data_IF_141524066228
#
_entry.id   IF_141524066228
#
_cell.length_a   1.000
_cell.length_b   1.000
_cell.length_c   1.000
_cell.angle_alpha   90.00
_cell.angle_beta   90.00
_cell.angle_gamma   90.00
#
_symmetry.space_group_name_H-M   'P 1'
#
loop_
_entity.id
_entity.type
_entity.pdbx_description
1 polymer ?
#
# COMPACT_ATOMS: atom_id res chain seq x y z
N UNK A 1 25.52 -14.33 20.03
CA UNK A 1 24.92 -14.89 18.91
C UNK A 1 24.65 -13.69 18.19
N UNK A 2 25.71 -13.37 16.86
CA UNK A 2 25.70 -12.07 16.46
C UNK A 2 26.00 -12.80 14.55
N UNK A 3 25.06 -13.53 13.96
CA UNK A 3 25.21 -14.02 12.65
C UNK A 3 23.42 -13.86 12.11
N UNK A 4 23.40 -12.81 11.34
CA UNK A 4 22.30 -12.30 10.75
C UNK A 4 22.67 -13.44 9.50
N UNK A 5 22.51 -14.81 9.33
CA UNK A 5 22.42 -15.56 8.08
C UNK A 5 21.42 -15.32 7.02
N UNK A 6 21.60 -14.84 5.87
CA UNK A 6 21.21 -14.10 4.16
C UNK A 6 21.31 -12.40 4.37
N UNK A 7 22.45 -12.37 4.04
CA UNK A 7 22.78 -10.92 3.39
C UNK A 7 23.77 -10.92 2.53
N UNK A 8 23.93 -10.43 1.50
CA UNK A 8 25.69 -10.00 1.01
C UNK A 8 26.40 -9.37 2.19
N UNK A 9 27.81 -9.70 2.31
CA UNK A 9 28.43 -9.52 3.59
C UNK A 9 28.58 -7.61 3.80
N UNK A 10 28.63 -7.03 2.48
CA UNK A 10 28.28 -5.83 2.71
C UNK A 10 27.18 -4.83 3.17
N UNK A 11 26.57 -5.41 3.20
CA UNK A 11 25.43 -4.90 3.85
C UNK A 11 25.15 -4.97 5.60
N UNK A 12 25.60 -5.52 5.76
CA UNK A 12 25.65 -6.61 7.35
C UNK A 12 26.10 -5.42 8.41
N UNK A 13 26.92 -4.67 8.17
CA UNK A 13 27.23 -3.58 8.58
C UNK A 13 26.10 -2.30 9.16
N UNK A 14 25.62 -1.99 8.07
CA UNK A 14 24.60 -1.33 7.94
C UNK A 14 22.95 -1.80 8.77
N UNK A 15 22.69 -2.90 8.67
CA UNK A 15 21.81 -3.48 9.51
C UNK A 15 21.88 -3.87 10.97
N UNK A 16 23.83 -3.91 11.56
CA UNK A 16 24.11 -3.37 12.91
C UNK A 16 23.83 -2.29 13.53
N UNK A 17 24.05 -1.28 12.27
CA UNK A 17 23.84 0.57 12.43
C UNK A 17 22.67 0.67 13.19
N UNK A 18 21.60 0.08 12.18
CA UNK A 18 19.87 0.28 12.56
C UNK A 18 19.83 -0.50 13.81
N UNK A 19 19.98 -1.82 14.44
CA UNK A 19 19.87 -1.97 15.71
C UNK A 19 20.55 -1.32 16.57
N UNK A 20 21.29 -0.52 16.19
CA UNK A 20 22.49 0.27 16.96
C UNK A 20 21.62 1.96 17.62
N UNK A 21 20.65 1.94 16.33
CA UNK A 21 19.99 3.01 16.36
C UNK A 21 20.72 4.02 15.19
N UNK A 22 22.06 3.67 14.49
CA UNK A 22 22.85 4.30 14.04
C UNK A 22 21.87 4.61 12.94
N UNK A 23 21.12 5.51 12.38
CA UNK A 23 20.59 5.50 11.29
C UNK A 23 21.19 6.57 9.91
N UNK A 24 22.37 7.37 10.59
CA UNK A 24 22.70 8.14 9.74
C UNK A 24 24.03 7.19 8.97
N UNK A 25 25.03 6.50 9.91
CA UNK A 25 26.15 5.29 9.80
C UNK A 25 25.43 4.19 8.77
N UNK A 26 24.09 3.73 9.26
CA UNK A 26 23.47 3.22 8.45
C UNK A 26 23.31 3.04 6.63
N UNK A 27 23.08 4.72 6.60
CA UNK A 27 22.36 5.09 5.17
C UNK A 27 23.91 5.22 4.46
N UNK A 28 24.96 5.50 4.67
CA UNK A 28 26.25 6.00 4.14
C UNK A 28 27.17 4.65 4.33
N UNK A 29 25.86 3.52 4.80
CA UNK A 29 27.14 2.22 4.26
C UNK A 29 26.11 1.57 3.12
N UNK A 30 25.11 1.64 3.01
CA UNK A 30 24.22 1.47 1.72
C UNK A 30 24.47 2.01 0.95
N UNK A 31 24.86 3.33 0.72
CA UNK A 31 25.45 4.16 -0.21
C UNK A 31 26.71 4.14 -1.26
N UNK A 32 26.83 3.33 -0.22
CA UNK A 32 28.44 2.01 -0.54
C UNK A 32 27.83 1.19 -1.58
N UNK A 33 27.23 0.50 -1.26
CA UNK A 33 27.12 -0.61 -2.45
C UNK A 33 26.09 0.16 -3.44
N UNK A 34 26.76 -0.46 -4.98
CA UNK A 34 25.74 0.13 -5.76
C UNK A 34 24.61 -0.87 -6.07
N UNK A 35 23.87 -0.29 -6.58
CA UNK A 35 22.57 -0.34 -7.59
C UNK A 35 22.04 -1.61 -8.54
N UNK A 36 23.80 -1.79 -8.71
CA UNK A 36 24.03 -2.41 -10.05
C UNK A 36 24.15 -4.25 -9.91
N UNK A 37 23.96 -4.01 -8.39
CA UNK A 37 23.98 -5.67 -7.99
C UNK A 37 22.33 -6.78 -8.34
N UNK A 38 21.03 -5.39 -8.73
CA UNK A 38 19.94 -6.35 -8.77
C UNK A 38 19.92 -6.06 -10.24
N UNK A 39 19.45 -7.33 -10.94
CA UNK A 39 19.67 -7.83 -12.30
C UNK A 39 18.47 -7.18 -12.49
N UNK A 40 18.63 -6.00 -13.75
CA UNK A 40 17.87 -5.66 -14.84
C UNK A 40 17.81 -6.10 -15.87
N UNK A 41 16.65 -5.56 -16.51
CA UNK A 41 16.33 -5.88 -18.45
C UNK A 41 17.14 -4.93 -18.78
N UNK A 42 17.59 -5.35 -20.30
CA UNK A 42 18.66 -4.34 -20.98
C UNK A 42 17.88 -2.83 -21.55
N UNK A 43 18.15 -1.46 -21.33
CA UNK A 43 17.88 -0.79 -21.30
C UNK A 43 16.99 0.16 -20.12
N UNK A 44 16.69 -0.72 -19.28
CA UNK A 44 15.94 0.40 -18.07
C UNK A 44 16.53 0.55 -17.16
N UNK A 45 15.92 1.92 -17.01
CA UNK A 45 16.27 3.03 -16.11
C UNK A 45 16.98 2.39 -14.55
N UNK A 46 18.01 2.53 -14.16
CA UNK A 46 18.69 2.29 -12.60
C UNK A 46 18.81 3.87 -11.99
N UNK A 47 18.40 3.70 -10.23
CA UNK A 47 18.84 4.84 -9.96
C UNK A 47 20.27 4.95 -9.91
N UNK A 48 20.65 6.24 -9.59
CA UNK A 48 22.53 6.80 -9.72
C UNK A 48 23.37 5.97 -8.48
N UNK A 49 22.02 6.10 -7.65
CA UNK A 49 22.56 5.74 -5.77
C UNK A 49 21.91 4.42 -5.43
N UNK A 50 22.35 3.65 -4.15
CA UNK A 50 21.01 3.15 -3.45
C UNK A 50 20.34 3.91 -2.73
N UNK A 51 20.56 4.69 -2.51
CA UNK A 51 19.61 5.60 -1.52
C UNK A 51 19.40 6.96 -2.21
N UNK A 52 18.42 7.22 -2.84
CA UNK A 52 17.60 8.12 -3.36
C UNK A 52 16.67 9.09 -2.29
N UNK A 53 16.75 10.73 -2.60
CA UNK A 53 15.67 11.06 -1.97
C UNK A 53 15.47 11.90 -2.92
N UNK A 54 13.89 11.98 -2.80
CA UNK A 54 12.76 12.81 -3.40
C UNK A 54 11.75 13.91 -2.47
N UNK A 55 12.61 15.14 -2.93
CA UNK A 55 12.18 16.20 -2.54
C UNK A 55 10.62 17.14 -2.93
N UNK A 56 9.64 17.17 -2.09
CA UNK A 56 8.20 17.93 -2.78
C UNK A 56 8.95 19.43 -3.88
N UNK A 57 10.23 20.09 -3.29
CA UNK A 57 10.68 21.13 -3.71
C UNK A 57 11.28 20.76 -5.51
N UNK A 58 12.06 19.58 -5.39
CA UNK A 58 12.36 18.65 -6.84
C UNK A 58 11.92 18.50 -7.63
N UNK A 59 10.52 17.75 -7.37
CA UNK A 59 9.19 17.17 -7.88
C UNK A 59 8.47 18.68 -8.53
N UNK A 60 8.38 19.63 -8.04
CA UNK A 60 7.55 20.36 -8.33
C UNK A 60 8.38 21.27 -9.04
N UNK A 61 9.71 21.73 -9.32
CA UNK A 61 10.68 22.34 -10.34
C UNK A 61 11.02 21.75 -11.68
N UNK A 62 10.77 19.87 -11.40
CA UNK A 62 10.44 18.87 -12.68
C UNK A 62 9.33 19.27 -13.37
N UNK A 63 7.96 19.08 -12.35
CA UNK A 63 6.79 19.84 -13.28
C UNK A 63 6.50 21.14 -13.42
N UNK A 64 7.35 21.53 -13.57
CA UNK A 64 7.56 22.99 -13.68
C UNK A 64 8.09 22.87 -15.01
N UNK A 65 9.47 22.59 -14.94
CA UNK A 65 10.00 22.66 -16.18
C UNK A 65 9.30 21.90 -17.19
N UNK A 66 8.98 20.44 -17.05
CA UNK A 66 8.07 20.11 -18.28
C UNK A 66 6.63 20.62 -18.77
N UNK A 67 5.86 21.60 -17.77
CA UNK A 67 5.12 22.57 -18.27
C UNK A 67 5.73 23.32 -19.30
N UNK A 68 7.07 24.38 -19.12
CA UNK A 68 7.83 25.18 -19.82
C UNK A 68 8.26 24.47 -21.12
N UNK A 69 8.15 23.36 -21.32
CA UNK A 69 8.65 22.38 -22.11
C UNK A 69 9.59 21.97 -22.74
N UNK A 70 10.58 22.00 -20.90
CA UNK A 70 11.94 21.03 -21.35
C UNK A 70 11.68 19.59 -20.72
N UNK A 71 12.46 18.98 -21.48
CA UNK A 71 12.56 17.58 -21.53
C UNK A 71 12.97 17.06 -20.00
N UNK A 72 13.05 16.14 -19.68
CA UNK A 72 13.83 15.42 -18.43
C UNK A 72 15.11 14.14 -19.44
N UNK A 73 16.03 14.23 -19.02
CA UNK A 73 16.97 13.43 -19.41
C UNK A 73 17.13 11.90 -20.03
N UNK A 74 17.05 11.40 -20.83
CA UNK A 74 16.25 10.02 -21.50
C UNK A 74 15.95 9.19 -20.10
N UNK A 75 15.37 9.04 -19.90
CA UNK A 75 14.83 7.53 -18.86
C UNK A 75 14.55 8.06 -17.67
N UNK A 76 14.89 9.47 -17.21
CA UNK A 76 14.88 10.00 -15.72
C UNK A 76 13.34 10.35 -15.28
N UNK A 77 12.97 9.45 -14.05
CA UNK A 77 11.70 9.90 -13.99
C UNK A 77 11.36 11.41 -13.06
N UNK A 78 10.32 11.87 -13.53
CA UNK A 78 9.65 12.85 -12.90
C UNK A 78 9.21 13.20 -11.26
N UNK A 79 8.35 11.84 -11.20
CA UNK A 79 7.89 11.77 -9.37
C UNK A 79 8.83 10.65 -8.79
N UNK A 80 8.68 10.74 -7.80
CA UNK A 80 8.66 9.51 -6.88
C UNK A 80 8.07 8.02 -7.27
N UNK A 81 6.95 8.27 -7.69
CA UNK A 81 6.18 7.02 -8.22
C UNK A 81 6.34 6.56 -9.32
N UNK A 82 6.84 7.62 -10.00
CA UNK A 82 7.27 6.92 -11.36
C UNK A 82 8.61 6.34 -11.40
N UNK A 83 9.56 7.05 -10.67
CA UNK A 83 11.20 6.54 -9.86
C UNK A 83 10.69 5.09 -9.51
N UNK A 84 9.64 5.06 -8.73
CA UNK A 84 9.48 3.31 -8.13
C UNK A 84 8.82 2.14 -8.98
N UNK A 85 8.10 2.55 -10.24
CA UNK A 85 7.56 1.70 -10.81
C UNK A 85 9.00 1.36 -12.26
N UNK A 86 9.05 2.21 -12.81
CA UNK A 86 10.40 2.21 -13.73
C UNK A 86 11.11 1.68 -12.35
N UNK A 87 12.04 1.68 -11.43
CA UNK A 87 12.79 0.74 -11.03
C UNK A 87 12.39 -0.61 -10.94
N UNK A 88 11.12 -0.88 -10.12
CA UNK A 88 10.50 -2.44 -10.06
C UNK A 88 10.33 -2.83 -11.61
N UNK A 89 9.64 -2.42 -12.57
CA UNK A 89 9.64 -2.81 -13.70
C UNK A 89 10.82 -3.09 -14.37
N UNK A 90 12.02 -2.10 -14.37
CA UNK A 90 13.18 -2.74 -15.03
C UNK A 90 13.74 -3.93 -14.91
N UNK A 91 13.47 -4.70 -13.65
CA UNK A 91 14.56 -5.78 -13.04
C UNK A 91 13.91 -7.02 -13.56
N UNK A 92 14.70 -8.12 -13.49
CA UNK A 92 14.49 -9.33 -14.50
C UNK A 92 13.61 -9.89 -13.20
N UNK A 93 12.55 -10.73 -14.09
CA UNK A 93 11.19 -11.49 -13.76
C UNK A 93 11.69 -12.07 -12.39
N UNK A 94 12.53 -12.85 -11.78
CA UNK A 94 13.28 -13.37 -10.81
C UNK A 94 13.49 -12.32 -9.79
N UNK A 95 14.03 -11.32 -10.01
CA UNK A 95 14.35 -10.00 -8.93
C UNK A 95 13.06 -9.05 -8.54
N UNK A 96 11.89 -9.09 -9.82
CA UNK A 96 10.83 -8.27 -9.10
C UNK A 96 10.37 -9.42 -8.35
N UNK A 97 10.31 -10.87 -8.59
CA UNK A 97 10.06 -11.80 -7.94
C UNK A 97 10.58 -11.69 -5.90
N UNK A 98 11.41 -11.40 -6.39
CA UNK A 98 11.99 -11.42 -4.47
C UNK A 98 12.14 -10.19 -3.86
N UNK A 99 11.63 -8.89 -4.25
CA UNK A 99 11.30 -7.48 -4.52
C UNK A 99 9.94 -7.02 -3.38
N UNK A 100 10.65 -6.41 -2.42
CA UNK A 100 9.44 -5.98 -1.64
C UNK A 100 9.66 -4.42 -1.39
N UNK A 101 8.46 -4.24 -1.93
CA UNK A 101 7.87 -2.56 -1.72
C UNK A 101 7.51 -2.46 -0.71
N UNK A 102 7.82 -1.10 0.35
CA UNK A 102 6.91 -0.78 1.52
C UNK A 102 6.24 0.41 1.55
N UNK A 103 5.69 0.42 1.97
CA UNK A 103 5.17 2.22 1.61
C UNK A 103 4.31 2.10 3.36
N UNK A 104 3.64 3.32 4.06
CA UNK A 104 3.25 3.60 5.14
C UNK A 104 2.05 3.72 4.79
N UNK A 105 1.07 4.40 4.19
CA UNK A 105 0.10 4.32 3.79
C UNK A 105 -0.62 3.85 2.87
N UNK A 106 -2.09 2.40 3.41
CA UNK A 106 -2.60 2.11 2.23
C UNK A 106 -3.24 2.16 1.07
N UNK A 107 -3.04 4.12 0.91
CA UNK A 107 -3.58 4.70 -0.44
C UNK A 107 -2.12 4.41 -1.48
N UNK A 108 -1.20 4.70 -0.87
CA UNK A 108 0.06 4.98 -1.35
C UNK A 108 0.33 3.50 -2.08
N UNK A 109 0.02 2.65 -1.21
CA UNK A 109 -0.10 1.25 -1.63
C UNK A 109 -0.41 0.92 -2.96
N UNK A 110 -1.85 1.17 -2.35
CA UNK A 110 -3.16 1.07 -3.75
C UNK A 110 -2.26 1.85 -5.09
N UNK A 111 -2.15 2.81 -4.84
CA UNK A 111 -1.65 3.64 -6.09
C UNK A 111 -0.24 3.43 -6.85
N UNK A 112 0.48 2.88 -6.09
CA UNK A 112 1.70 2.36 -6.53
C UNK A 112 1.90 1.27 -7.20
N UNK A 113 0.70 -0.02 -6.40
CA UNK A 113 0.56 -1.54 -7.02
C UNK A 113 -0.41 -0.97 -8.36
N UNK A 114 -1.16 -0.09 -8.43
CA UNK A 114 -1.89 -0.02 -9.88
C UNK A 114 -1.31 0.12 -11.05
N UNK A 115 -0.42 1.69 -10.44
CA UNK A 115 1.03 1.79 -11.25
C UNK A 115 1.80 1.13 -12.11
N UNK A 116 2.48 0.46 -10.99
CA UNK A 116 3.19 -1.29 -11.42
C UNK A 116 2.58 -2.16 -11.95
N UNK A 117 1.02 -2.16 -11.82
CA UNK A 117 0.16 -3.50 -12.93
C UNK A 117 0.01 -2.82 -14.22
N UNK A 118 -0.38 -1.80 -14.22
CA UNK A 118 -0.34 -1.38 -15.67
C UNK A 118 0.63 -1.04 -15.93
N UNK A 119 2.12 -0.65 -16.01
CA UNK A 119 3.06 -0.83 -16.29
C UNK A 119 3.79 -2.85 -16.90
N UNK A 120 3.05 -3.41 -15.89
CA UNK A 120 3.56 -4.97 -16.15
C UNK A 120 2.73 -5.41 -17.19
N UNK A 121 1.33 -4.50 -17.46
CA UNK A 121 0.54 -5.23 -18.84
C UNK A 121 1.10 -4.62 -19.99
N UNK A 122 1.80 -3.22 -19.71
CA UNK A 122 2.03 -2.97 -20.86
C UNK A 122 3.45 -2.99 -21.73
N UNK A 123 4.10 -3.90 -20.81
CA UNK A 123 5.26 -4.74 -20.78
C UNK A 123 5.01 -6.32 -21.38
N UNK A 124 3.56 -7.00 -20.88
CA UNK A 124 3.50 -7.89 -21.89
C UNK A 124 3.40 -9.10 -20.53
N UNK A 125 3.72 -8.54 -19.23
CA UNK A 125 4.01 -9.61 -18.27
C UNK A 125 2.79 -10.31 -17.78
N UNK A 126 1.97 -9.58 -17.82
CA UNK A 126 0.88 -10.29 -17.19
C UNK A 126 -0.40 -10.96 -18.18
N UNK A 127 -0.93 -11.51 -18.32
CA UNK A 127 -2.42 -12.11 -18.83
C UNK A 127 -3.48 -11.26 -19.39
N UNK A 128 -3.87 -11.61 -20.83
CA UNK A 128 -4.14 -10.70 -21.97
C UNK A 128 -5.76 -10.11 -20.48
N UNK A 129 -6.17 -10.96 -19.85
CA UNK A 129 -7.49 -11.11 -19.23
C UNK A 129 -7.39 -10.18 -17.89
N UNK A 130 -8.18 -9.24 -17.49
CA UNK A 130 -8.04 -8.38 -16.18
C UNK A 130 -9.57 -8.53 -15.84
N UNK A 131 -9.64 -9.00 -14.45
CA UNK A 131 -10.72 -9.50 -13.38
C UNK A 131 -11.19 -8.65 -12.38
N UNK A 132 -12.00 -8.21 -12.59
CA UNK A 132 -11.99 -7.23 -11.60
C UNK A 132 -12.80 -7.62 -9.81
N UNK A 133 -12.14 -7.77 -9.27
CA UNK A 133 -12.31 -8.50 -7.71
C UNK A 133 -12.88 -7.52 -6.92
N UNK A 134 -13.99 -7.53 -6.26
CA UNK A 134 -14.66 -6.53 -5.51
C UNK A 134 -13.62 -6.78 -3.55
N UNK A 135 -13.02 -6.22 -3.76
CA UNK A 135 -12.13 -6.28 -2.63
C UNK A 135 -12.59 -5.35 -1.29
N UNK A 136 -12.89 -6.43 0.12
CA UNK A 136 -13.58 -5.58 1.46
C UNK A 136 -11.65 -4.42 2.14
N UNK A 137 -12.23 -3.40 2.35
CA UNK A 137 -11.86 -2.37 3.11
C UNK A 137 -11.72 -2.21 4.45
N UNK A 138 -10.93 -2.19 5.11
CA UNK A 138 -11.04 -2.21 6.59
C UNK A 138 -11.45 -0.41 6.71
N UNK A 139 -12.35 -0.35 7.44
CA UNK A 139 -12.50 1.25 7.95
C UNK A 139 -11.69 1.35 8.74
N UNK A 140 -11.39 3.05 8.92
CA UNK A 140 -10.66 3.81 10.48
C UNK A 140 -11.49 3.52 11.28
N UNK A 141 -12.56 3.07 12.20
CA UNK A 141 -13.43 3.43 12.91
C UNK A 141 -12.87 2.65 14.13
N UNK A 142 -12.16 3.85 15.11
CA UNK A 142 -12.38 3.59 16.43
C UNK A 142 -13.33 2.62 17.27
N UNK A 143 -12.91 1.81 17.83
CA UNK A 143 -13.92 1.13 18.81
C UNK A 143 -14.90 1.44 19.83
N UNK A 144 -14.97 2.87 20.30
CA UNK A 144 -15.69 3.73 20.98
C UNK A 144 -16.58 4.01 20.30
N UNK A 145 -16.42 4.54 18.99
CA UNK A 145 -17.44 4.94 17.82
C UNK A 145 -18.53 4.10 17.17
N UNK A 146 -18.34 2.75 17.01
CA UNK A 146 -18.97 1.74 16.80
C UNK A 146 -19.91 1.87 17.66
N UNK A 147 -20.02 2.26 18.69
CA UNK A 147 -21.51 2.43 19.72
C UNK A 147 -22.31 4.04 19.52
N UNK A 148 -21.87 4.63 18.72
CA UNK A 148 -22.49 5.70 18.22
C UNK A 148 -23.36 5.35 16.77
N UNK A 149 -25.08 5.56 16.78
CA UNK A 149 -25.60 5.36 15.64
C UNK A 149 -25.01 6.46 14.64
N UNK A 150 -24.84 7.45 14.50
CA UNK A 150 -23.90 7.94 13.62
C UNK A 150 -22.95 8.14 13.20
N UNK A 151 -22.05 6.76 13.39
CA UNK A 151 -21.30 5.80 13.07
C UNK A 151 -21.46 4.76 11.86
N UNK A 152 -22.80 4.23 12.38
CA UNK A 152 -23.49 3.33 11.62
C UNK A 152 -24.05 4.08 10.27
N UNK A 153 -24.58 5.56 10.75
CA UNK A 153 -25.73 5.84 9.65
C UNK A 153 -24.70 6.49 8.61
N UNK A 154 -23.67 6.66 8.85
CA UNK A 154 -22.21 7.59 8.12
C UNK A 154 -22.16 6.16 7.04
N UNK A 155 -21.77 5.24 7.67
CA UNK A 155 -21.31 3.74 6.83
C UNK A 155 -22.70 2.68 6.52
N UNK A 156 -24.02 3.36 6.18
CA UNK A 156 -25.01 2.85 5.50
C UNK A 156 -24.12 2.05 4.35
N UNK A 157 -25.22 1.00 4.31
CA UNK A 157 -24.55 0.12 3.14
C UNK A 157 -23.23 -0.78 3.42
N UNK A 158 -22.43 -0.44 3.98
CA UNK A 158 -21.09 -0.81 4.56
C UNK A 158 -21.12 -2.46 5.04
N UNK A 159 -20.65 -3.21 4.76
CA UNK A 159 -20.00 -4.24 5.27
C UNK A 159 -19.49 -4.35 6.44
N UNK A 160 -20.56 -5.06 7.98
CA UNK A 160 -19.80 -5.54 9.09
C UNK A 160 -19.51 -7.16 9.24
N UNK A 161 -18.41 -7.20 9.41
CA UNK A 161 -17.98 -8.90 10.20
C UNK A 161 -18.53 -8.52 11.80
N UNK A 162 -19.41 -9.68 12.22
CA UNK A 162 -20.17 -9.89 13.01
C UNK A 162 -20.03 -11.21 13.05
N UNK A 163 -19.59 -12.11 14.59
CA UNK A 163 -19.37 -13.16 14.61
C UNK A 163 -18.59 -14.29 13.34
N UNK A 164 -17.57 -13.33 13.24
CA UNK A 164 -17.11 -13.77 11.82
C UNK A 164 -17.76 -14.13 10.43
N UNK A 165 -19.10 -13.65 10.52
CA UNK A 165 -20.25 -13.78 9.23
C UNK A 165 -19.92 -12.32 8.79
N UNK A 166 -19.59 -11.81 7.17
CA UNK A 166 -19.99 -10.67 7.00
C UNK A 166 -21.56 -10.44 6.94
N UNK A 167 -21.86 -8.91 7.30
CA UNK A 167 -23.30 -8.72 6.77
C UNK A 167 -23.27 -7.64 6.38
N UNK A 168 -24.31 -7.08 5.46
CA UNK A 168 -24.01 -5.52 4.47
C UNK A 168 -25.27 -4.84 5.69
N UNK A 169 -25.12 -3.62 6.09
CA UNK A 169 -26.09 -2.64 6.55
C UNK A 169 -26.74 -2.27 5.87
N UNK A 170 -28.14 -2.94 6.37
CA UNK A 170 -29.37 -2.96 5.52
C UNK A 170 -30.24 -0.91 6.33
N UNK A 171 -30.30 -1.22 7.46
CA UNK A 171 -31.25 -0.32 7.82
C UNK A 171 -30.93 0.27 9.16
N UNK A 172 -30.77 1.60 9.34
CA UNK A 172 -30.67 2.01 11.06
C UNK A 172 -31.55 2.83 11.04
N UNK A 173 -32.16 2.25 12.63
CA UNK A 173 -33.53 3.02 13.17
C UNK A 173 -32.71 3.91 14.12
N UNK A 174 -33.11 5.06 14.33
CA UNK A 174 -32.76 6.11 15.04
C UNK A 174 -33.48 6.52 15.93
N UNK A 175 -34.73 5.42 15.96
CA UNK A 175 -35.93 5.82 16.98
C UNK A 175 -35.85 4.57 17.76
N UNK A 176 -35.49 3.74 17.56
CA UNK A 176 -35.85 2.35 18.51
C UNK A 176 -33.73 2.26 18.84
N UNK A 177 -32.92 2.79 17.84
CA UNK A 177 -31.73 2.66 18.33
C UNK A 177 -31.33 1.11 18.12
N UNK A 178 -31.64 1.00 17.06
CA UNK A 178 -31.38 -0.50 16.13
C UNK A 178 -30.69 -0.32 15.02
N UNK A 179 -30.02 -1.13 14.42
CA UNK A 179 -29.60 -2.09 12.91
C UNK A 179 -29.60 -3.03 12.49
N UNK A 180 -30.59 -2.95 11.55
CA UNK A 180 -30.37 -4.39 10.84
C UNK A 180 -29.27 -4.63 9.74
N UNK A 181 -28.72 -6.02 10.04
CA UNK A 181 -27.73 -6.65 8.97
C UNK A 181 -28.21 -7.26 8.33
N UNK A 182 -27.85 -7.41 7.10
CA UNK A 182 -28.63 -8.76 6.40
C UNK A 182 -27.37 -9.66 5.53
N UNK A 183 -27.14 -11.01 6.20
CA UNK A 183 -26.05 -11.85 5.42
C UNK A 183 -26.40 -11.80 3.93
N UNK A 184 -25.54 -12.81 2.95
CA UNK A 184 -25.21 -13.18 2.14
C UNK A 184 -26.98 -14.33 1.54
N UNK A 185 -27.48 -14.60 2.79
CA UNK A 185 -28.79 -15.35 2.53
C UNK A 185 -29.86 -15.06 2.49
N UNK A 186 -29.74 -13.38 2.88
CA UNK A 186 -31.08 -12.72 2.92
C UNK A 186 -31.52 -12.70 4.43
N UNK A 187 -31.31 -13.34 5.63
CA UNK A 187 -31.51 -13.14 7.19
C UNK A 187 -30.50 -12.04 7.55
N UNK A 188 -32.14 -11.51 8.15
CA UNK A 188 -31.77 -10.25 8.98
C UNK A 188 -31.32 -10.66 10.72
N UNK A 189 -30.08 -9.50 10.80
CA UNK A 189 -29.71 -9.72 12.35
C UNK A 189 -30.56 -8.41 12.73
N UNK A 190 -30.32 -8.29 14.43
CA UNK A 190 -30.80 -6.67 14.54
C UNK A 190 -29.55 -6.29 15.57
N UNK A 191 -28.91 -5.41 15.68
CA UNK A 191 -27.95 -4.83 16.80
C UNK A 191 -28.15 -3.68 17.46
N UNK A 192 -28.07 -3.59 18.69
CA UNK A 192 -27.96 -2.28 19.49
C UNK A 192 -26.70 -1.64 19.86
N UNK A 193 -26.02 -0.86 19.14
CA UNK A 193 -24.78 -0.30 19.40
C UNK A 193 -24.57 -0.25 20.66
N UNK A 194 -25.47 0.06 21.63
CA UNK A 194 -24.90 0.51 22.73
C UNK A 194 -25.33 -0.73 24.39
N UNK A 195 -25.62 -1.59 23.10
CA UNK A 195 -25.88 -3.51 24.39
C UNK A 195 -24.87 -3.93 24.10
N UNK A 196 -24.46 -4.62 22.53
CA UNK A 196 -23.67 -5.20 21.78
C UNK A 196 -22.25 -5.16 22.87
N UNK A 197 -22.01 -5.94 23.79
CA UNK A 197 -20.75 -5.78 24.14
C UNK A 197 -19.88 -7.49 23.75
N UNK A 198 -20.21 -8.30 22.94
CA UNK A 198 -19.45 -9.03 22.28
C UNK A 198 -18.76 -8.55 20.97
N UNK A 199 -17.35 -8.88 20.75
CA UNK A 199 -16.26 -8.78 19.65
C UNK A 199 -17.13 -8.54 18.56
N UNK A 200 -18.24 -7.96 17.99
CA UNK A 200 -18.14 -8.23 16.55
C UNK A 200 -17.11 -7.25 16.04
N UNK A 201 -15.94 -7.74 15.91
CA UNK A 201 -14.59 -8.17 15.70
C UNK A 201 -14.58 -7.22 14.09
N UNK A 202 -13.92 -5.38 14.47
CA UNK A 202 -14.91 -4.34 14.35
C UNK A 202 -14.22 -4.19 13.29
N UNK A 203 -14.49 -3.89 12.39
CA UNK A 203 -14.49 -3.85 10.78
C UNK A 203 -15.61 -3.31 10.14
N UNK A 204 -15.93 -2.39 10.24
CA UNK A 204 -16.76 -1.79 8.65
C UNK A 204 -16.09 -1.71 7.87
N UNK A 205 -16.25 -2.09 6.75
CA UNK A 205 -15.39 -2.89 5.53
C UNK A 205 -16.49 -2.32 4.20
N UNK A 206 -15.85 -1.52 3.18
CA UNK A 206 -16.47 -1.03 2.28
C UNK A 206 -16.19 -1.52 0.57
N UNK A 207 -16.94 -2.33 0.22
CA UNK A 207 -16.95 -2.99 -1.27
C UNK A 207 -16.37 -1.64 -1.69
N UNK A 208 -15.33 -1.79 -2.98
CA UNK A 208 -14.90 -1.01 -3.84
C UNK A 208 -15.21 -1.25 -5.10
#
# INVERSE_FOLDING_TARGET
MKEIVRQMPELRPAVYSLIERDVHRALTTIEQVTPEQVPRKEGAWAPGSSVVEFTPKQEKAIEKALSEGKTLPEGQPATLYEALVKDYTGRTPEAQSQTLVITHLNKDRRALNSLIHDARRENGETGKEEITLPVLVTSNIRDGELRKLSTWTAHKEAVALVDNVYHRISKVDKANQLITLTDSEGKERYISPGRHRQKASRSIVRKR
#
